data_IF_872964495219
#
_entry.id   IF_872964495219
#
_cell.length_a   1.000
_cell.length_b   1.000
_cell.length_c   1.000
_cell.angle_alpha   90.00
_cell.angle_beta   90.00
_cell.angle_gamma   90.00
#
_symmetry.space_group_name_H-M   'P 1'
#
loop_
_entity.id
_entity.type
_entity.pdbx_description
1 polymer ?
#
# COMPACT_ATOMS: atom_id res chain seq x y z
N UNK A 1 -4.89 -8.14 12.75
CA UNK A 1 -4.27 -7.36 11.76
C UNK A 1 -5.20 -7.77 10.86
N UNK A 2 -5.80 -6.92 9.55
CA UNK A 2 -6.54 -7.51 8.64
C UNK A 2 -5.95 -7.19 7.66
N UNK A 3 -5.83 -8.48 7.00
CA UNK A 3 -5.27 -8.25 5.53
C UNK A 3 -5.48 -7.72 4.53
N UNK A 4 -6.77 -7.08 4.68
CA UNK A 4 -6.92 -5.97 3.24
C UNK A 4 -8.08 -5.00 4.33
N UNK A 5 -7.89 -3.89 3.39
CA UNK A 5 -8.56 -2.65 3.80
C UNK A 5 -8.55 -2.26 2.80
N UNK A 6 -10.67 -1.11 3.32
CA UNK A 6 -11.22 -0.68 1.91
C UNK A 6 -10.47 1.15 2.30
N UNK A 7 -10.49 1.67 0.99
CA UNK A 7 -9.58 2.69 1.04
C UNK A 7 -10.60 3.32 0.14
N UNK A 8 -11.04 4.09 0.12
CA UNK A 8 -11.91 5.13 -0.94
C UNK A 8 -12.79 4.30 -1.74
N UNK A 9 -13.68 2.86 -0.95
CA UNK A 9 -14.28 2.17 -1.65
C UNK A 9 -13.85 1.43 -2.31
N UNK A 10 -12.38 1.24 -2.50
CA UNK A 10 -11.68 0.30 -3.43
C UNK A 10 -10.62 -0.64 -2.28
N UNK A 11 -10.82 -1.82 -2.59
CA UNK A 11 -9.87 -2.83 -1.47
C UNK A 11 -8.01 -2.73 -1.95
N UNK A 12 -7.77 -2.61 -0.89
CA UNK A 12 -5.98 -2.58 -1.22
C UNK A 12 -6.04 -3.84 0.20
N UNK A 13 -4.76 -4.53 -0.29
CA UNK A 13 -4.21 -5.63 0.59
C UNK A 13 -3.00 -5.22 1.29
N UNK A 14 -2.95 -5.62 2.12
CA UNK A 14 -1.37 -5.41 3.04
C UNK A 14 -0.26 -6.13 2.46
N UNK A 15 0.84 -5.53 2.19
CA UNK A 15 2.17 -6.14 1.83
C UNK A 15 2.88 -7.24 2.59
N UNK A 16 1.78 -7.59 3.90
CA UNK A 16 2.98 -8.30 4.69
C UNK A 16 3.87 -8.33 5.47
N UNK A 17 4.69 -6.98 5.34
CA UNK A 17 5.17 -6.08 6.15
C UNK A 17 5.12 -5.10 6.69
N UNK A 18 5.42 -4.82 7.97
CA UNK A 18 5.67 -4.17 9.23
C UNK A 18 6.28 -3.16 9.17
N UNK A 19 6.41 -2.07 9.39
CA UNK A 19 7.71 -0.66 8.94
C UNK A 19 7.66 -0.21 10.55
N UNK A 20 8.54 0.25 10.74
CA UNK A 20 8.68 0.44 12.27
C UNK A 20 8.75 2.17 12.51
N UNK A 21 9.47 2.49 10.82
CA UNK A 21 9.58 4.15 10.68
C UNK A 21 8.98 3.80 9.24
N UNK A 22 8.28 5.97 9.55
CA UNK A 22 8.06 6.26 8.19
C UNK A 22 8.84 5.94 6.85
N UNK A 23 9.85 6.57 6.97
CA UNK A 23 11.37 6.45 5.60
C UNK A 23 10.95 4.80 5.07
N UNK A 24 10.78 4.15 6.44
CA UNK A 24 11.02 2.58 5.48
C UNK A 24 10.13 2.33 4.71
N UNK A 25 9.06 2.93 5.04
CA UNK A 25 7.34 2.87 4.43
C UNK A 25 7.01 3.83 3.65
N UNK A 26 8.32 4.75 3.03
CA UNK A 26 8.29 5.56 2.28
C UNK A 26 8.98 4.96 0.85
N UNK A 27 10.16 4.62 1.45
CA UNK A 27 10.76 4.08 0.28
C UNK A 27 9.93 2.89 -0.57
N UNK A 28 9.37 1.85 0.40
CA UNK A 28 8.67 0.89 -0.66
C UNK A 28 7.70 1.80 -0.73
N UNK A 29 6.90 2.16 -0.56
CA UNK A 29 5.63 3.16 -1.01
C UNK A 29 6.08 3.37 -2.58
N UNK A 30 7.06 4.01 -2.49
CA UNK A 30 8.11 4.68 -3.77
C UNK A 30 8.14 3.78 -4.69
N UNK A 31 8.57 2.18 -4.30
CA UNK A 31 8.89 0.93 -5.39
C UNK A 31 7.80 0.81 -5.66
N UNK A 32 6.35 0.14 -5.18
CA UNK A 32 5.72 -0.09 -5.60
C UNK A 32 4.34 0.59 -6.25
N UNK A 33 4.40 2.04 -6.37
CA UNK A 33 4.43 2.65 -7.18
C UNK A 33 5.00 3.40 -8.65
N UNK A 34 6.42 3.09 -8.50
CA UNK A 34 6.98 2.79 -9.86
C UNK A 34 6.44 1.30 -10.22
N UNK A 35 5.72 0.44 -9.75
CA UNK A 35 5.55 -0.78 -10.35
C UNK A 35 3.98 -0.57 -10.37
N UNK A 36 3.44 0.54 -10.80
CA UNK A 36 2.08 0.90 -11.46
C UNK A 36 1.34 0.52 -10.34
N UNK A 37 1.09 -0.22 -9.13
CA UNK A 37 0.42 -0.40 -7.74
C UNK A 37 0.44 1.33 -7.24
N UNK A 38 -1.18 1.07 -6.65
CA UNK A 38 -1.47 2.10 -5.73
C UNK A 38 -1.17 1.75 -4.37
N UNK A 39 -0.92 2.85 -3.91
CA UNK A 39 -0.42 2.28 -1.87
C UNK A 39 -0.97 2.85 -1.42
N UNK A 40 -1.62 2.66 -0.04
CA UNK A 40 -1.86 3.56 1.03
C UNK A 40 -1.08 3.25 2.24
N UNK A 41 -0.17 4.40 3.22
CA UNK A 41 0.36 4.17 4.20
C UNK A 41 -0.97 4.56 4.97
N UNK A 42 -1.16 3.03 6.33
CA UNK A 42 -1.83 3.02 7.66
C UNK A 42 -0.89 3.46 8.74
N UNK A 43 -1.05 4.50 9.64
CA UNK A 43 0.26 4.56 10.51
C UNK A 43 -1.42 4.61 11.73
N UNK A 44 -0.74 3.37 12.47
CA UNK A 44 -1.71 2.79 13.72
C UNK A 44 -0.74 2.77 15.03
N UNK A 45 -1.07 2.90 16.02
CA UNK A 45 -0.36 2.85 17.68
C UNK A 45 0.78 1.70 17.76
N UNK A 46 0.95 0.94 16.99
CA UNK A 46 1.99 -0.35 16.82
C UNK A 46 2.85 -0.19 15.28
N UNK A 47 2.34 0.54 14.87
CA UNK A 47 3.38 1.20 13.67
C UNK A 47 3.37 1.49 12.15
N UNK A 48 3.38 1.24 11.08
CA UNK A 48 3.52 1.97 10.39
C UNK A 48 2.88 0.47 8.53
N UNK A 49 1.84 0.31 8.25
CA UNK A 49 1.33 -0.45 7.02
C UNK A 49 0.87 -0.17 5.87
N UNK A 50 1.68 -0.75 4.95
CA UNK A 50 1.63 -0.27 3.57
C UNK A 50 0.65 -1.19 2.98
N UNK A 51 -0.53 -0.47 2.38
CA UNK A 51 -1.53 -1.73 1.10
C UNK A 51 -1.18 -1.29 0.05
N UNK A 52 -1.03 -2.46 -0.23
CA UNK A 52 -1.32 -1.98 -2.23
C UNK A 52 -2.21 -2.35 -3.20
N UNK A 53 -2.57 -2.20 -4.27
CA UNK A 53 -3.57 -2.31 -4.78
C UNK A 53 -2.80 -2.39 -6.22
N UNK A 54 -2.66 -2.97 -7.06
CA UNK A 54 -2.76 -3.43 -8.75
C UNK A 54 -3.31 -2.33 -9.36
N UNK A 55 -3.00 -0.78 -10.06
CA UNK A 55 -4.05 -0.68 -11.03
C UNK A 55 -3.32 -1.77 -12.44
N UNK A 56 -4.31 -2.23 -12.74
CA UNK A 56 -4.13 -2.47 -14.36
C UNK A 56 -4.46 -1.34 -15.23
N UNK A 57 -3.31 -0.63 -15.68
CA UNK A 57 -3.70 0.82 -16.86
C UNK A 57 -4.06 0.13 -17.47
N UNK A 58 -5.68 0.01 -17.98
CA UNK A 58 -6.39 -0.09 -18.95
C UNK A 58 -5.63 0.27 -20.22
N UNK A 59 -4.80 -0.16 -20.84
CA UNK A 59 -4.44 -0.27 -22.32
C UNK A 59 -5.54 -0.03 -23.00
N UNK A 60 -6.53 1.07 -23.05
CA UNK A 60 -7.52 1.47 -23.76
C UNK A 60 -6.94 0.90 -25.68
N UNK A 61 -7.35 0.03 -26.16
CA UNK A 61 -6.64 -0.41 -27.10
C UNK A 61 -7.30 0.87 -28.56
#
# INVERSE_FOLDING_TARGET
MELARLFDGKKFMWDGKKYDTEADSLEQEQHYRSLGFEVRSASEDDGHYLFTRRVVASTAG
#
